data_IF_586239253335
#
_entry.id   IF_586239253335
#
_cell.length_a   1.000
_cell.length_b   1.000
_cell.length_c   1.000
_cell.angle_alpha   90.00
_cell.angle_beta   90.00
_cell.angle_gamma   90.00
#
_symmetry.space_group_name_H-M   'P 1'
#
loop_
_entity.id
_entity.type
_entity.pdbx_description
1 polymer ?
#
# COMPACT_ATOMS: atom_id res chain seq x y z
N UNK A 1 -13.09 -13.09 -19.87
CA UNK A 1 -13.82 -14.42 -20.36
C UNK A 1 -13.67 -14.95 -19.30
N UNK A 2 -14.82 -16.37 -19.18
CA UNK A 2 -14.11 -17.23 -18.78
C UNK A 2 -12.95 -18.01 -19.44
N UNK A 3 -12.13 -18.10 -18.21
CA UNK A 3 -10.64 -18.95 -18.69
C UNK A 3 -10.67 -20.77 -18.38
N UNK A 4 -10.78 -21.95 -18.61
CA UNK A 4 -11.41 -22.96 -18.63
C UNK A 4 -9.87 -23.51 -17.70
N UNK A 5 -9.61 -24.64 -16.98
CA UNK A 5 -8.85 -25.29 -16.68
C UNK A 5 -8.11 -25.81 -17.86
N UNK A 6 -6.26 -25.88 -17.80
CA UNK A 6 -5.65 -26.09 -18.61
C UNK A 6 -5.94 -27.36 -19.65
N UNK A 7 -5.57 -27.17 -20.62
CA UNK A 7 -5.56 -28.09 -21.63
C UNK A 7 -4.52 -29.35 -21.40
N UNK A 8 -5.02 -30.35 -21.66
CA UNK A 8 -4.21 -31.44 -20.99
C UNK A 8 -3.84 -32.57 -22.29
N UNK A 9 -3.30 -32.35 -23.00
CA UNK A 9 -2.94 -33.26 -24.72
C UNK A 9 -2.11 -34.41 -24.08
N UNK A 10 -1.48 -34.41 -23.03
CA UNK A 10 -0.53 -35.65 -22.77
C UNK A 10 -0.61 -35.94 -21.33
N UNK A 11 -1.84 -36.09 -20.67
CA UNK A 11 -2.72 -36.40 -19.22
C UNK A 11 -1.61 -35.78 -17.99
N UNK A 12 -0.92 -34.81 -18.16
CA UNK A 12 -0.48 -33.97 -16.85
C UNK A 12 -1.17 -33.67 -15.98
N UNK A 13 -2.34 -32.47 -16.93
CA UNK A 13 -2.95 -31.90 -15.81
C UNK A 13 -3.85 -33.11 -15.17
N UNK A 14 -4.13 -34.17 -15.63
CA UNK A 14 -5.36 -35.10 -14.77
C UNK A 14 -4.23 -35.71 -13.76
N UNK A 15 -2.93 -36.02 -13.99
CA UNK A 15 -2.10 -36.75 -13.40
C UNK A 15 -1.32 -35.70 -11.99
N UNK A 16 -1.91 -34.49 -11.95
CA UNK A 16 -1.31 -33.80 -11.10
C UNK A 16 -2.92 -33.15 -10.27
N UNK A 17 -3.61 -33.23 -10.36
CA UNK A 17 -4.87 -33.39 -10.08
C UNK A 17 -5.43 -34.63 -8.75
N UNK A 18 -4.81 -35.80 -9.53
CA UNK A 18 -4.44 -37.42 -8.56
C UNK A 18 -3.12 -37.41 -7.83
N UNK A 19 -3.07 -36.04 -7.72
CA UNK A 19 -1.99 -36.35 -6.57
C UNK A 19 -2.15 -36.14 -4.75
N UNK A 20 -3.28 -35.60 -4.96
CA UNK A 20 -3.65 -34.90 -3.28
C UNK A 20 -5.23 -34.43 -4.04
N UNK A 21 -6.24 -35.86 -3.58
CA UNK A 21 -7.67 -35.36 -3.84
C UNK A 21 -8.45 -34.61 -2.79
N UNK A 22 -7.53 -33.95 -1.66
CA UNK A 22 -8.21 -33.06 -1.05
C UNK A 22 -7.95 -31.41 -1.20
N UNK A 23 -6.71 -31.33 -1.99
CA UNK A 23 -6.60 -30.21 -2.35
C UNK A 23 -7.42 -29.26 -3.54
N UNK A 24 -8.20 -28.43 -3.61
CA UNK A 24 -8.79 -27.71 -4.66
C UNK A 24 -7.68 -27.41 -5.71
N UNK A 25 -7.52 -27.69 -6.83
CA UNK A 25 -6.33 -27.29 -7.98
C UNK A 25 -6.87 -26.29 -8.80
N UNK A 26 -7.96 -25.50 -8.69
CA UNK A 26 -8.92 -24.60 -10.08
C UNK A 26 -9.43 -23.76 -9.48
N UNK A 27 -9.31 -22.37 -9.45
CA UNK A 27 -10.30 -21.11 -8.78
C UNK A 27 -11.86 -21.50 -10.02
N UNK A 28 -12.60 -21.46 -9.68
CA UNK A 28 -14.19 -21.83 -10.14
C UNK A 28 -14.62 -20.41 -10.37
N UNK A 29 -14.18 -19.47 -9.41
CA UNK A 29 -15.33 -18.00 -9.68
C UNK A 29 -14.53 -17.28 -10.99
N UNK A 30 -15.50 -16.67 -11.47
CA UNK A 30 -16.14 -16.11 -13.13
C UNK A 30 -15.51 -14.31 -12.86
N UNK A 31 -14.48 -14.51 -13.26
CA UNK A 31 -13.84 -13.11 -13.12
C UNK A 31 -14.40 -12.27 -14.07
N UNK A 32 -15.52 -12.47 -15.32
CA UNK A 32 -16.16 -11.36 -15.85
C UNK A 32 -17.52 -10.85 -14.84
N UNK A 33 -18.02 -11.75 -14.21
CA UNK A 33 -19.04 -11.85 -13.16
C UNK A 33 -18.29 -10.44 -11.69
N UNK A 34 -17.59 -11.38 -11.64
CA UNK A 34 -16.45 -9.91 -10.37
C UNK A 34 -16.56 -9.00 -11.15
N UNK A 35 -16.21 -8.39 -12.31
CA UNK A 35 -15.66 -7.39 -12.92
C UNK A 35 -17.28 -6.83 -13.66
N UNK A 36 -18.33 -7.49 -13.39
CA UNK A 36 -19.75 -6.89 -13.30
C UNK A 36 -19.98 -6.52 -12.16
N UNK A 37 -19.87 -7.43 -10.83
CA UNK A 37 -20.16 -6.89 -9.48
C UNK A 37 -19.57 -5.41 -9.04
N UNK A 38 -17.98 -5.79 -9.67
CA UNK A 38 -17.45 -4.17 -9.63
C UNK A 38 -17.60 -3.15 -10.24
N UNK A 39 -18.36 -2.89 -11.46
CA UNK A 39 -19.05 -2.15 -12.03
C UNK A 39 -20.19 -1.63 -11.50
N UNK A 40 -21.06 -2.65 -10.63
CA UNK A 40 -22.24 -2.33 -10.35
C UNK A 40 -22.20 -1.32 -8.97
N UNK A 41 -20.71 -1.69 -8.05
CA UNK A 41 -20.61 -1.25 -6.90
C UNK A 41 -19.84 0.43 -7.07
N UNK A 42 -19.42 0.24 -8.73
CA UNK A 42 -19.32 1.75 -8.80
C UNK A 42 -20.25 2.42 -9.58
N UNK A 43 -21.31 2.13 -9.89
CA UNK A 43 -22.55 2.89 -10.57
C UNK A 43 -23.30 3.20 -9.33
N UNK A 44 -23.82 2.11 -7.96
CA UNK A 44 -23.82 2.83 -6.74
C UNK A 44 -22.95 3.52 -6.31
N UNK A 45 -22.11 3.70 -6.16
CA UNK A 45 -21.14 5.40 -5.77
C UNK A 45 -21.68 6.29 -6.48
N UNK A 46 -22.04 6.12 -7.79
CA UNK A 46 -22.52 7.58 -7.98
C UNK A 46 -23.81 8.10 -7.89
N UNK A 47 -24.62 7.12 -7.65
CA UNK A 47 -25.72 7.05 -7.31
C UNK A 47 -25.56 8.15 -6.01
N UNK A 48 -24.49 7.94 -5.15
CA UNK A 48 -24.66 8.74 -4.01
C UNK A 48 -23.76 9.71 -4.14
N UNK A 49 -23.50 10.09 -5.56
CA UNK A 49 -23.07 11.79 -5.49
C UNK A 49 -23.85 12.86 -5.18
N UNK A 50 -24.20 13.45 -4.33
CA UNK A 50 -24.73 14.26 -3.20
C UNK A 50 -24.37 15.56 -4.43
N UNK A 51 -25.48 16.40 -4.73
CA UNK A 51 -25.85 17.64 -5.18
C UNK A 51 -24.69 18.09 -4.32
N UNK A 52 -24.29 19.71 -4.71
CA UNK A 52 -23.73 20.51 -3.89
C UNK A 52 -24.81 21.73 -3.33
N UNK A 53 -24.49 20.56 -2.33
CA UNK A 53 -25.81 21.53 -1.14
C UNK A 53 -24.86 22.43 0.01
N UNK A 54 -24.25 23.56 -0.54
CA UNK A 54 -23.66 23.99 0.23
C UNK A 54 -24.68 24.57 2.33
N UNK A 55 -24.16 23.88 2.82
CA UNK A 55 -25.18 24.21 4.51
C UNK A 55 -25.02 25.70 4.14
N UNK A 56 -24.33 26.81 4.24
CA UNK A 56 -24.61 27.88 4.40
C UNK A 56 -25.65 28.47 3.66
N UNK A 57 -26.46 27.41 2.51
CA UNK A 57 -27.74 28.47 1.89
C UNK A 57 -28.32 28.17 2.53
N UNK A 58 -28.64 27.16 3.69
CA UNK A 58 -29.99 27.44 4.44
C UNK A 58 -29.98 28.24 5.46
N UNK A 59 -28.24 28.25 6.31
CA UNK A 59 -28.65 29.67 7.07
C UNK A 59 -28.59 31.00 6.77
N UNK A 60 -28.20 30.93 5.61
CA UNK A 60 -28.57 32.52 4.42
C UNK A 60 -30.19 32.33 4.62
N UNK A 61 -31.10 31.69 4.14
CA UNK A 61 -32.12 31.22 3.63
C UNK A 61 -32.93 31.41 4.87
N UNK A 62 -32.54 31.20 6.39
CA UNK A 62 -33.34 30.88 7.35
C UNK A 62 -32.09 31.38 8.54
N UNK A 63 -32.27 32.62 9.09
CA UNK A 63 -30.96 32.94 9.84
C UNK A 63 -31.35 32.92 11.55
N UNK A 64 -32.53 32.03 11.83
CA UNK A 64 -32.81 31.55 12.96
C UNK A 64 -32.32 30.12 13.87
N UNK A 65 -32.73 30.17 14.91
CA UNK A 65 -31.89 28.85 15.38
C UNK A 65 -32.80 27.60 14.71
N UNK A 66 -34.29 27.44 14.27
CA UNK A 66 -34.37 26.34 13.53
C UNK A 66 -33.79 26.04 12.12
N UNK A 67 -33.35 27.38 11.23
CA UNK A 67 -32.79 27.09 10.15
C UNK A 67 -31.30 26.66 10.49
N UNK A 68 -30.50 26.99 11.52
CA UNK A 68 -29.09 26.30 11.72
C UNK A 68 -29.50 24.93 12.39
N UNK A 69 -30.05 24.65 12.85
CA UNK A 69 -30.66 22.83 13.39
C UNK A 69 -30.98 22.43 12.11
N UNK A 70 -31.20 23.18 11.24
CA UNK A 70 -32.04 22.25 9.53
C UNK A 70 -30.59 21.91 9.02
N UNK A 71 -29.50 22.88 8.90
CA UNK A 71 -28.19 23.29 8.40
C UNK A 71 -27.37 21.96 8.72
N UNK A 72 -27.67 21.80 9.92
CA UNK A 72 -26.42 20.76 10.66
C UNK A 72 -27.20 19.22 10.26
N UNK A 73 -28.58 19.39 10.52
CA UNK A 73 -29.31 18.18 9.49
C UNK A 73 -28.60 17.68 8.86
N UNK A 74 -28.52 18.66 7.81
CA UNK A 74 -28.37 18.69 6.48
C UNK A 74 -26.86 18.12 6.01
N UNK A 75 -26.16 19.01 7.04
CA UNK A 75 -24.82 18.33 6.71
C UNK A 75 -24.19 17.31 7.07
N UNK A 76 -24.83 16.50 7.98
CA UNK A 76 -24.90 15.12 8.88
C UNK A 76 -25.05 14.43 7.72
N UNK A 77 -26.36 14.55 6.94
CA UNK A 77 -26.83 13.69 6.06
C UNK A 77 -25.57 13.27 4.52
N UNK A 78 -25.25 14.47 3.67
CA UNK A 78 -24.64 15.15 3.21
C UNK A 78 -22.99 13.93 3.15
N UNK A 79 -22.75 14.28 4.47
CA UNK A 79 -21.38 13.54 5.34
C UNK A 79 -21.59 12.20 5.06
N UNK A 80 -22.46 11.58 5.45
CA UNK A 80 -23.00 10.28 5.75
C UNK A 80 -23.01 9.35 4.20
N UNK A 81 -23.85 10.24 2.93
CA UNK A 81 -23.60 9.69 2.10
C UNK A 81 -22.32 9.91 1.16
N UNK A 82 -21.78 10.99 1.53
CA UNK A 82 -20.18 10.94 1.02
C UNK A 82 -19.04 9.67 1.45
N UNK A 83 -19.53 9.33 3.14
CA UNK A 83 -19.27 8.06 3.46
C UNK A 83 -19.30 6.41 2.16
N UNK A 84 -20.51 6.64 2.25
CA UNK A 84 -21.21 5.05 1.80
C UNK A 84 -21.11 5.05 0.29
N UNK A 85 -20.96 6.38 -0.18
CA UNK A 85 -20.16 6.40 -1.72
C UNK A 85 -18.58 5.92 -1.93
N UNK A 86 -17.99 6.37 -1.08
CA UNK A 86 -16.16 6.13 -0.89
C UNK A 86 -16.45 4.45 -0.26
N UNK A 87 -17.47 3.86 0.40
CA UNK A 87 -17.28 2.65 0.88
C UNK A 87 -17.70 1.50 -0.60
N UNK A 88 -18.55 2.00 -1.42
CA UNK A 88 -19.15 1.29 -2.97
C UNK A 88 -17.33 1.91 -3.94
N UNK A 89 -16.88 3.05 -3.61
CA UNK A 89 -15.75 2.68 -4.27
C UNK A 89 -14.66 1.89 -4.05
N UNK A 90 -14.91 1.16 -3.13
CA UNK A 90 -13.13 0.55 -1.62
C UNK A 90 -14.06 -1.52 -2.75
N UNK A 91 -14.83 -1.22 -2.54
CA UNK A 91 -16.08 -2.29 -2.62
C UNK A 91 -15.75 -2.72 -4.34
N UNK A 92 -16.09 -1.73 -4.98
CA UNK A 92 -15.67 -1.65 -6.28
C UNK A 92 -14.05 -2.02 -6.74
N UNK A 93 -13.10 -1.50 -6.18
CA UNK A 93 -11.92 -1.80 -6.46
C UNK A 93 -11.30 -3.58 -6.05
N UNK A 94 -11.90 -3.82 -4.69
CA UNK A 94 -11.47 -4.95 -4.17
C UNK A 94 -12.13 -6.08 -4.77
N UNK A 95 -13.11 -6.51 -5.57
CA UNK A 95 -14.21 -7.08 -6.38
C UNK A 95 -13.03 -6.81 -7.92
N UNK A 96 -12.87 -6.32 -8.52
CA UNK A 96 -12.01 -5.88 -9.51
C UNK A 96 -10.85 -6.50 -9.81
N UNK A 97 -9.63 -5.95 -8.42
CA UNK A 97 -8.72 -6.86 -7.78
C UNK A 97 -8.90 -8.01 -7.39
N UNK A 98 -9.60 -8.69 -7.30
CA UNK A 98 -9.74 -10.11 -6.71
C UNK A 98 -9.81 -10.91 -8.25
N UNK A 99 -10.80 -10.16 -9.18
CA UNK A 99 -11.10 -11.15 -10.60
C UNK A 99 -9.51 -11.27 -11.13
N UNK A 100 -8.32 -10.01 -10.65
CA UNK A 100 -7.43 -10.52 -11.69
C UNK A 100 -6.90 -10.94 -10.84
N UNK A 101 -6.48 -11.22 -10.01
CA UNK A 101 -5.89 -12.23 -8.56
C UNK A 101 -6.35 -13.51 -9.43
N UNK A 102 -7.59 -14.07 -9.53
CA UNK A 102 -8.28 -14.98 -9.97
C UNK A 102 -7.71 -15.52 -11.33
N UNK A 103 -7.34 -14.30 -12.46
CA UNK A 103 -7.22 -14.38 -13.63
C UNK A 103 -5.75 -14.82 -13.85
N UNK A 104 -4.97 -14.38 -13.17
CA UNK A 104 -3.42 -14.39 -12.76
C UNK A 104 -3.23 -15.52 -12.70
N UNK A 105 -3.99 -16.36 -11.87
CA UNK A 105 -3.73 -17.49 -10.69
C UNK A 105 -3.69 -18.49 -11.71
N UNK A 106 -4.99 -18.57 -12.60
CA UNK A 106 -5.32 -19.59 -13.84
C UNK A 106 -4.47 -19.52 -14.89
N UNK A 107 -4.07 -18.33 -15.16
CA UNK A 107 -2.62 -18.45 -16.42
C UNK A 107 -1.90 -18.98 -16.25
N UNK A 108 -1.51 -18.22 -15.21
CA UNK A 108 0.26 -19.11 -14.54
C UNK A 108 -0.12 -20.30 -14.43
N UNK A 109 -1.17 -21.06 -13.65
CA UNK A 109 -1.27 -22.87 -13.85
C UNK A 109 -1.07 -23.33 -15.07
N UNK A 110 -2.27 -22.95 -15.89
CA UNK A 110 -2.36 -22.93 -17.20
C UNK A 110 -1.04 -22.59 -18.36
N UNK A 111 0.13 -22.17 -17.99
CA UNK A 111 1.09 -21.32 -18.68
C UNK A 111 2.31 -22.70 -17.85
N UNK A 112 2.38 -23.19 -16.95
CA UNK A 112 2.81 -24.28 -15.89
C UNK A 112 2.82 -25.55 -16.93
N UNK A 113 1.33 -25.87 -16.52
CA UNK A 113 0.63 -27.27 -16.75
C UNK A 113 1.32 -27.20 -18.68
N UNK A 114 1.27 -26.31 -19.25
CA UNK A 114 1.46 -26.25 -21.00
C UNK A 114 2.74 -26.47 -21.38
N UNK A 115 3.31 -25.44 -20.71
CA UNK A 115 4.92 -26.12 -20.92
C UNK A 115 6.11 -27.19 -20.24
N UNK A 116 5.10 -27.78 -19.26
CA UNK A 116 5.62 -28.85 -18.81
C UNK A 116 4.80 -30.45 -19.35
N UNK A 117 3.81 -30.23 -20.27
CA UNK A 117 2.82 -31.20 -21.13
C UNK A 117 4.02 -32.16 -21.58
N UNK A 118 4.69 -31.60 -22.84
CA UNK A 118 5.80 -31.99 -23.93
C UNK A 118 6.63 -32.68 -23.06
N UNK A 119 7.49 -32.52 -21.84
CA UNK A 119 8.45 -33.14 -21.00
C UNK A 119 7.93 -33.96 -20.51
N UNK A 120 6.36 -34.05 -20.05
CA UNK A 120 5.89 -35.36 -19.66
C UNK A 120 5.28 -36.23 -20.20
N UNK A 121 4.78 -36.08 -21.51
CA UNK A 121 4.37 -36.89 -22.35
C UNK A 121 5.80 -37.87 -22.98
N UNK A 122 7.04 -36.97 -23.25
CA UNK A 122 8.23 -37.71 -23.60
C UNK A 122 8.98 -38.87 -22.28
N UNK A 123 8.61 -39.11 -21.08
CA UNK A 123 8.46 -39.98 -19.97
C UNK A 123 8.41 -41.37 -20.34
N UNK A 124 9.19 -42.53 -20.50
CA UNK A 124 9.20 -43.68 -20.42
C UNK A 124 8.00 -44.30 -19.22
N UNK A 125 7.03 -44.68 -19.85
CA UNK A 125 6.00 -45.43 -19.33
C UNK A 125 6.09 -45.85 -17.94
N UNK A 126 6.84 -45.95 -17.46
CA UNK A 126 6.97 -45.96 -15.78
C UNK A 126 6.52 -45.07 -14.68
N UNK A 127 5.25 -45.94 -14.11
CA UNK A 127 4.40 -45.24 -13.27
C UNK A 127 4.57 -44.68 -12.22
N UNK A 128 5.91 -45.15 -11.85
CA UNK A 128 6.85 -44.03 -10.79
C UNK A 128 7.02 -42.71 -10.95
N UNK A 129 8.28 -42.65 -12.06
CA UNK A 129 8.61 -41.51 -13.11
C UNK A 129 7.27 -40.53 -13.37
N UNK A 130 6.46 -41.29 -13.96
CA UNK A 130 5.02 -40.28 -14.52
C UNK A 130 4.79 -39.48 -12.72
N UNK A 131 4.42 -40.24 -11.91
CA UNK A 131 4.11 -39.88 -10.65
C UNK A 131 4.82 -38.90 -10.23
N UNK A 132 5.94 -39.19 -10.11
CA UNK A 132 7.09 -37.84 -9.26
C UNK A 132 7.10 -36.66 -10.14
N UNK A 133 7.39 -36.61 -11.36
CA UNK A 133 6.79 -35.97 -12.56
C UNK A 133 5.37 -35.12 -11.94
N UNK A 134 4.38 -36.01 -11.88
CA UNK A 134 3.21 -35.08 -11.70
C UNK A 134 3.23 -34.30 -10.03
N UNK A 135 3.64 -34.92 -9.64
CA UNK A 135 4.33 -34.42 -7.68
C UNK A 135 4.63 -33.20 -7.92
N UNK A 136 5.91 -32.94 -8.54
CA UNK A 136 6.90 -32.39 -8.40
C UNK A 136 5.98 -30.95 -9.24
N UNK A 137 5.53 -31.27 -10.05
CA UNK A 137 4.55 -29.76 -11.02
C UNK A 137 2.93 -29.70 -9.97
N UNK A 138 2.76 -30.40 -9.16
CA UNK A 138 1.88 -30.38 -8.46
C UNK A 138 2.30 -29.76 -7.25
N UNK A 139 3.24 -29.71 -6.21
CA UNK A 139 4.24 -28.74 -5.64
C UNK A 139 4.06 -27.37 -6.00
N UNK A 140 4.41 -27.46 -7.46
CA UNK A 140 4.52 -25.61 -7.89
C UNK A 140 2.93 -25.25 -8.32
N UNK A 141 1.65 -25.83 -8.83
CA UNK A 141 0.49 -25.61 -8.55
C UNK A 141 -0.15 -24.96 -6.77
N UNK A 142 0.88 -25.93 -5.73
CA UNK A 142 0.25 -25.76 -4.33
C UNK A 142 0.74 -24.14 -4.22
N UNK A 143 2.42 -23.87 -4.62
CA UNK A 143 2.70 -22.21 -4.46
C UNK A 143 1.74 -21.61 -4.99
N UNK A 144 1.60 -21.26 -6.21
CA UNK A 144 0.80 -20.35 -6.91
C UNK A 144 -0.68 -20.42 -6.44
N UNK A 145 -1.59 -21.31 -6.06
CA UNK A 145 -2.61 -21.16 -5.10
C UNK A 145 -2.41 -20.41 -3.78
N UNK A 146 -1.07 -21.05 -3.18
CA UNK A 146 -0.99 -20.11 -1.53
C UNK A 146 -0.58 -18.85 -2.07
N UNK A 147 0.23 -18.72 -3.10
CA UNK A 147 0.45 -16.49 -3.54
C UNK A 147 -0.85 -16.20 -3.27
N UNK A 148 -1.92 -16.54 -4.30
CA UNK A 148 -3.39 -16.55 -4.35
C UNK A 148 -3.98 -15.84 -3.32
N UNK A 149 -4.00 -17.20 -2.39
CA UNK A 149 -4.61 -17.05 -1.04
C UNK A 149 -4.16 -15.69 -0.27
N UNK A 150 -2.62 -16.01 -0.65
CA UNK A 150 -1.74 -14.51 0.38
C UNK A 150 -2.28 -13.42 0.02
N UNK A 151 -2.50 -13.00 -1.39
CA UNK A 151 -2.53 -12.00 -1.85
C UNK A 151 -4.16 -11.57 -1.64
N UNK A 152 -5.20 -12.29 -1.59
CA UNK A 152 -6.84 -12.23 -1.09
C UNK A 152 -6.52 -11.87 0.31
N UNK A 153 -5.74 -12.73 1.04
CA UNK A 153 -5.70 -12.31 2.25
C UNK A 153 -5.64 -10.50 2.90
N UNK A 154 -4.05 -10.18 1.81
CA UNK A 154 -3.96 -8.87 1.69
C UNK A 154 -5.33 -7.65 0.94
N UNK A 155 -6.12 -8.38 0.68
CA UNK A 155 -7.43 -7.63 0.21
C UNK A 155 -8.36 -7.23 1.23
N UNK A 156 -8.86 -8.33 2.12
CA UNK A 156 -9.29 -8.11 3.37
C UNK A 156 -8.89 -7.53 4.34
N UNK A 157 -7.14 -7.11 4.75
CA UNK A 157 -6.92 -6.28 5.80
C UNK A 157 -7.01 -5.16 5.05
N UNK A 158 -7.78 -4.86 4.48
CA UNK A 158 -8.31 -3.01 3.89
C UNK A 158 -9.65 -2.46 3.89
N UNK A 159 -10.54 -4.26 4.87
CA UNK A 159 -12.16 -3.88 4.79
C UNK A 159 -12.57 -4.15 6.33
N UNK A 160 -11.87 -3.56 7.35
CA UNK A 160 -12.50 -3.42 8.43
C UNK A 160 -12.78 -1.59 9.41
N UNK A 161 -13.70 -1.75 9.35
CA UNK A 161 -14.19 -0.25 10.62
C UNK A 161 -13.31 0.64 10.72
N UNK A 162 -12.92 1.51 10.10
CA UNK A 162 -12.26 2.59 10.91
C UNK A 162 -12.33 3.29 12.18
N UNK A 163 -11.53 3.41 12.70
CA UNK A 163 -11.72 3.65 14.05
C UNK A 163 -12.72 4.78 14.82
N UNK A 164 -13.40 5.73 13.46
CA UNK A 164 -14.44 6.35 13.63
C UNK A 164 -15.38 6.25 12.40
N UNK A 165 -16.38 5.56 12.99
CA UNK A 165 -17.35 5.10 12.48
C UNK A 165 -18.16 6.56 11.41
N UNK A 166 -17.88 6.81 9.87
CA UNK A 166 -18.00 8.31 9.66
C UNK A 166 -17.19 9.18 9.23
N UNK A 167 -16.10 8.55 8.84
CA UNK A 167 -14.91 9.12 8.27
C UNK A 167 -13.97 8.34 7.40
N UNK A 168 -14.10 8.28 5.90
CA UNK A 168 -13.28 7.36 5.60
C UNK A 168 -12.15 7.56 5.07
N UNK A 169 -11.61 8.22 5.62
CA UNK A 169 -10.02 8.52 5.64
C UNK A 169 -9.63 9.16 6.89
N UNK A 170 -9.96 8.69 7.85
CA UNK A 170 -9.81 9.22 9.44
C UNK A 170 -8.40 9.11 9.85
N UNK A 171 -8.33 7.63 9.34
CA UNK A 171 -7.07 7.16 9.37
C UNK A 171 -5.87 7.68 8.74
N UNK A 172 -5.57 8.15 7.66
CA UNK A 172 -4.77 8.91 6.69
C UNK A 172 -4.73 9.92 7.30
N UNK A 173 -5.87 10.78 7.58
CA UNK A 173 -5.79 12.23 8.61
C UNK A 173 -4.33 11.96 9.94
N UNK A 174 -5.02 10.71 10.80
CA UNK A 174 -4.27 10.63 11.86
C UNK A 174 -2.59 10.60 11.82
N UNK A 175 -2.75 9.73 10.55
CA UNK A 175 -1.43 9.17 10.13
C UNK A 175 -0.83 10.61 9.70
N UNK A 176 -1.27 10.90 8.72
CA UNK A 176 -0.23 12.74 8.13
C UNK A 176 -0.36 13.38 8.97
N UNK A 177 -1.26 14.09 9.74
CA UNK A 177 -0.93 14.50 11.43
C UNK A 177 0.48 13.91 11.58
N UNK A 178 0.01 12.97 12.84
CA UNK A 178 1.00 12.33 13.74
C UNK A 178 2.76 12.51 12.42
N UNK A 179 2.96 11.66 11.27
CA UNK A 179 4.16 11.92 10.35
C UNK A 179 4.17 13.44 10.40
N UNK A 180 3.61 14.08 9.66
CA UNK A 180 4.07 16.04 10.00
C UNK A 180 4.62 16.30 11.07
N UNK A 181 3.87 15.82 11.77
CA UNK A 181 4.26 16.08 13.72
C UNK A 181 6.31 15.48 13.52
N UNK A 182 6.12 14.17 13.51
CA UNK A 182 7.31 13.80 13.55
C UNK A 182 8.70 14.27 12.66
N UNK A 183 7.85 14.83 11.71
CA UNK A 183 8.95 15.54 10.47
C UNK A 183 9.10 16.74 11.27
N UNK A 184 8.32 17.03 11.22
CA UNK A 184 8.53 18.66 12.31
C UNK A 184 9.30 18.64 13.69
N UNK A 185 8.84 18.31 14.16
CA UNK A 185 9.13 18.01 15.97
C UNK A 185 10.80 17.21 15.79
N UNK A 186 11.17 16.29 15.11
CA UNK A 186 12.14 15.44 15.16
C UNK A 186 13.37 16.29 14.29
N UNK A 187 12.96 17.08 13.56
CA UNK A 187 13.72 18.33 12.47
C UNK A 187 14.67 19.49 13.86
N UNK A 188 13.65 18.88 14.34
CA UNK A 188 14.14 20.69 15.15
C UNK A 188 14.47 19.80 16.92
N UNK A 189 14.86 18.62 16.74
CA UNK A 189 15.30 17.78 18.00
C UNK A 189 16.68 18.31 18.27
N UNK A 190 17.72 17.93 19.72
CA UNK A 190 18.75 17.89 19.39
C UNK A 190 20.04 17.26 18.88
N UNK A 191 19.63 16.26 18.97
CA UNK A 191 19.99 15.17 17.85
C UNK A 191 20.39 15.35 16.68
N UNK A 192 19.10 15.60 16.24
CA UNK A 192 19.31 16.45 14.50
C UNK A 192 20.25 17.17 14.59
N UNK A 193 20.18 18.69 15.41
CA UNK A 193 21.27 19.53 15.81
C UNK A 193 22.90 18.78 15.61
N UNK A 194 23.28 17.97 16.24
CA UNK A 194 24.23 17.39 16.40
C UNK A 194 24.58 16.63 15.41
N UNK A 195 23.51 15.79 14.66
CA UNK A 195 23.88 15.77 13.59
C UNK A 195 24.42 16.26 12.55
N UNK A 196 23.80 17.64 12.21
CA UNK A 196 23.99 18.82 11.38
C UNK A 196 25.46 19.40 11.48
N UNK A 197 25.91 19.42 13.13
CA UNK A 197 26.96 19.93 13.60
C UNK A 197 28.36 18.97 12.88
N UNK A 198 27.55 17.28 12.90
CA UNK A 198 28.51 16.51 12.86
C UNK A 198 29.12 16.48 11.26
N UNK A 199 28.09 16.29 10.64
CA UNK A 199 27.67 16.09 9.31
C UNK A 199 28.70 17.71 8.14
N UNK A 200 28.92 18.53 8.83
CA UNK A 200 28.98 19.86 8.42
C UNK A 200 30.62 20.49 9.19
N UNK A 201 31.36 19.97 9.90
CA UNK A 201 32.39 20.11 10.05
C UNK A 201 33.78 19.50 9.33
N UNK A 202 34.21 20.62 8.44
CA UNK A 202 35.44 20.71 8.29
C UNK A 202 36.95 20.55 8.41
N UNK A 203 36.89 20.00 9.55
CA UNK A 203 38.16 19.94 10.83
C UNK A 203 39.18 18.80 10.20
N UNK A 204 39.92 19.08 11.15
CA UNK A 204 41.05 17.73 10.71
C UNK A 204 40.53 15.75 11.26
N UNK A 205 39.62 15.91 12.19
CA UNK A 205 38.45 15.17 12.48
C UNK A 205 37.19 14.72 11.50
N UNK A 206 37.01 15.61 10.23
CA UNK A 206 36.00 15.52 9.90
C UNK A 206 35.24 14.15 9.61
N UNK A 207 36.04 13.06 8.70
CA UNK A 207 35.52 12.09 8.64
C UNK A 207 35.31 10.82 9.82
N UNK A 208 36.08 11.21 11.53
CA UNK A 208 35.45 10.21 12.61
C UNK A 208 33.80 11.43 12.79
N UNK A 209 33.98 12.48 12.66
CA UNK A 209 32.67 13.31 13.10
C UNK A 209 31.38 12.18 12.09
N UNK A 210 31.68 12.67 10.87
CA UNK A 210 30.88 12.08 9.37
C UNK A 210 30.76 10.68 10.06
N UNK A 211 31.37 9.59 10.70
CA UNK A 211 30.85 8.55 10.88
C UNK A 211 30.12 8.23 12.07
N UNK A 212 30.67 9.32 12.90
CA UNK A 212 30.16 9.43 14.37
C UNK A 212 27.98 9.66 13.85
N UNK A 213 27.88 10.31 12.84
CA UNK A 213 26.89 10.85 12.54
C UNK A 213 25.71 9.77 12.02
N UNK A 214 26.51 8.99 11.12
CA UNK A 214 25.84 7.65 10.50
C UNK A 214 25.80 6.40 11.21
N UNK A 215 26.42 6.74 12.74
CA UNK A 215 26.27 5.76 13.84
C UNK A 215 25.15 6.11 14.66
N UNK A 216 24.73 7.35 14.52
CA UNK A 216 23.81 7.92 15.52
C UNK A 216 22.79 8.13 14.90
N UNK A 217 22.52 8.13 13.45
CA UNK A 217 21.19 8.45 12.62
C UNK A 217 21.05 6.48 12.50
N UNK A 218 21.83 5.70 12.47
CA UNK A 218 21.53 4.40 11.91
C UNK A 218 20.56 3.93 13.50
N UNK A 219 21.26 4.29 14.93
CA UNK A 219 20.88 4.06 16.11
C UNK A 219 18.79 4.46 16.08
N UNK A 220 18.78 5.93 15.76
CA UNK A 220 17.78 6.63 15.75
C UNK A 220 16.37 5.67 14.80
N UNK A 221 17.07 5.04 13.64
CA UNK A 221 16.29 4.76 12.52
C UNK A 221 16.28 2.94 12.34
N UNK A 222 16.80 2.52 12.91
CA UNK A 222 16.43 1.10 12.84
C UNK A 222 15.25 0.43 13.61
N UNK A 223 15.01 -0.59 13.09
CA UNK A 223 13.93 -1.21 13.62
C UNK A 223 13.65 -1.39 15.05
N UNK A 224 12.76 -1.32 15.45
CA UNK A 224 12.52 -0.86 17.23
C UNK A 224 13.38 0.95 17.71
N UNK A 225 14.12 0.83 16.70
CA UNK A 225 14.59 2.61 17.43
C UNK A 225 13.67 3.73 17.46
N UNK A 226 13.65 4.63 18.08
CA UNK A 226 12.54 5.73 18.42
C UNK A 226 11.90 6.23 16.66
N UNK A 227 12.73 6.34 15.94
CA UNK A 227 11.98 6.90 14.37
C UNK A 227 11.38 5.85 13.61
N UNK A 228 11.34 4.85 14.74
CA UNK A 228 10.61 3.64 13.96
C UNK A 228 9.43 3.51 14.12
N UNK A 229 8.55 4.48 13.16
CA UNK A 229 7.35 4.77 13.50
C UNK A 229 5.98 3.42 12.88
N UNK A 230 6.61 2.58 12.10
CA UNK A 230 5.50 1.43 11.56
C UNK A 230 5.22 1.05 12.43
N UNK A 231 5.05 0.66 13.84
CA UNK A 231 4.05 -0.25 15.28
C UNK A 231 3.24 1.50 15.34
N UNK A 232 3.57 2.52 15.62
CA UNK A 232 2.90 3.26 15.79
C UNK A 232 1.88 4.38 15.20
N UNK A 233 2.41 3.70 13.59
CA UNK A 233 1.16 3.62 12.39
C UNK A 233 0.13 2.55 12.73
N UNK A 234 0.54 1.28 12.93
CA UNK A 234 -0.46 0.25 12.72
C UNK A 234 -0.83 0.35 14.17
N UNK A 235 -0.87 1.12 15.36
CA UNK A 235 -1.81 1.42 16.07
C UNK A 235 -2.77 2.46 16.32
N UNK A 236 -2.74 3.22 14.49
CA UNK A 236 -3.70 4.24 14.80
C UNK A 236 -4.80 3.68 13.90
N UNK A 237 -4.32 2.59 12.71
CA UNK A 237 -5.14 2.41 11.67
C UNK A 237 -6.26 1.03 12.87
N UNK A 238 -7.37 0.87 12.34
CA UNK A 238 -7.93 -0.27 12.78
C UNK A 238 -7.62 -1.63 12.18
N UNK A 239 -7.64 -2.78 13.02
CA UNK A 239 -6.70 -3.99 13.12
C UNK A 239 -5.65 -4.03 12.39
N UNK A 240 -5.02 -4.85 11.41
CA UNK A 240 -3.66 -5.51 11.03
C UNK A 240 -3.50 -4.66 9.80
N UNK A 241 -4.74 -3.41 9.45
CA UNK A 241 -4.29 -2.59 7.95
C UNK A 241 -3.36 -2.17 7.82
N UNK A 242 -2.30 -2.49 6.26
CA UNK A 242 -1.51 -2.23 6.22
C UNK A 242 -1.48 -1.26 5.51
N UNK A 243 -2.47 -0.85 4.55
CA UNK A 243 -2.85 0.27 3.72
C UNK A 243 -3.99 1.63 3.81
N UNK A 244 -3.45 2.45 3.68
CA UNK A 244 -4.76 3.97 4.34
C UNK A 244 -5.22 4.68 2.86
N UNK A 245 -6.52 4.83 2.37
CA UNK A 245 -6.78 5.31 1.70
C UNK A 245 -6.79 6.44 1.31
N UNK A 246 -6.22 7.57 0.38
CA UNK A 246 -6.11 8.85 -0.06
C UNK A 246 -7.52 9.73 -0.39
N UNK A 247 -7.44 10.78 0.46
CA UNK A 247 -8.14 11.87 0.30
C UNK A 247 -8.06 12.51 -1.47
N UNK A 248 -9.57 12.48 -2.27
CA UNK A 248 -9.43 13.31 -3.08
C UNK A 248 -8.58 12.48 -4.40
N UNK A 249 -7.93 10.93 -4.74
CA UNK A 249 -7.29 10.54 -5.33
C UNK A 249 -7.57 9.15 -5.38
N UNK A 250 -7.96 8.27 -6.46
CA UNK A 250 -8.18 6.48 -6.36
C UNK A 250 -6.56 5.98 -5.85
N UNK A 251 -6.54 5.96 -4.46
CA UNK A 251 -5.43 4.85 -3.84
C UNK A 251 -5.27 4.66 -2.57
N UNK A 252 -4.34 4.28 -2.14
CA UNK A 252 -3.78 4.44 -0.97
C UNK A 252 -1.97 3.81 -0.63
N UNK A 253 -2.00 3.83 0.59
CA UNK A 253 -0.33 4.21 1.01
C UNK A 253 0.02 3.30 2.24
N UNK A 254 0.37 2.24 1.61
CA UNK A 254 1.41 1.25 2.59
C UNK A 254 1.81 2.26 4.14
N UNK A 255 1.73 1.20 5.12
CA UNK A 255 1.98 2.13 6.16
C UNK A 255 3.40 2.21 6.57
N UNK A 256 4.03 1.45 5.98
CA UNK A 256 5.41 1.59 6.05
C UNK A 256 6.13 2.54 5.28
N UNK A 257 6.02 3.24 4.47
CA UNK A 257 5.72 4.36 3.22
C UNK A 257 5.96 5.62 4.44
N UNK A 258 5.12 5.62 4.97
CA UNK A 258 5.37 7.02 5.54
C UNK A 258 6.71 6.99 6.93
N UNK A 259 7.32 5.73 7.56
CA UNK A 259 8.73 6.26 7.23
C UNK A 259 9.63 6.40 6.91
N UNK A 260 9.85 6.11 5.38
CA UNK A 260 10.86 6.34 4.63
C UNK A 260 10.45 7.81 4.08
N UNK A 261 9.44 8.03 4.51
CA UNK A 261 9.16 9.56 3.86
C UNK A 261 10.23 10.95 4.88
N UNK A 262 9.68 10.07 5.64
CA UNK A 262 10.12 10.64 7.23
C UNK A 262 11.95 10.95 7.08
N UNK A 263 12.31 9.57 6.92
CA UNK A 263 13.38 9.40 6.95
C UNK A 263 14.03 10.39 5.59
N UNK A 264 14.14 10.52 4.38
CA UNK A 264 13.89 11.29 3.82
C UNK A 264 14.22 13.11 4.23
N UNK A 265 13.21 13.03 4.44
CA UNK A 265 12.71 14.49 5.13
C UNK A 265 13.64 15.11 6.31
N UNK A 266 13.78 13.90 7.24
CA UNK A 266 14.57 14.36 8.28
C UNK A 266 16.04 14.33 8.21
N UNK A 267 16.38 13.64 7.48
CA UNK A 267 17.83 12.93 7.11
C UNK A 267 18.71 14.32 6.29
N UNK A 268 17.91 14.69 5.80
CA UNK A 268 17.70 15.95 4.64
C UNK A 268 18.45 16.75 5.69
N UNK A 269 17.34 17.32 6.57
CA UNK A 269 17.42 18.51 7.74
C UNK A 269 18.83 17.82 8.52
N UNK A 270 19.04 16.71 8.54
CA UNK A 270 20.30 16.65 9.42
C UNK A 270 21.68 16.91 9.16
N UNK A 271 21.24 16.79 7.37
CA UNK A 271 22.58 17.21 6.92
C UNK A 271 23.07 16.23 6.44
N UNK A 272 22.54 14.96 5.82
CA UNK A 272 22.84 13.94 5.18
C UNK A 272 22.64 14.64 3.32
N UNK A 273 23.58 14.08 2.63
CA UNK A 273 23.05 14.60 1.79
C UNK A 273 22.03 13.16 0.96
N UNK A 274 21.43 13.68 -0.43
CA UNK A 274 20.78 12.65 -1.12
C UNK A 274 21.16 11.36 -1.15
N UNK A 275 22.55 11.20 -1.72
CA UNK A 275 23.39 10.52 -1.88
C UNK A 275 23.10 9.29 -0.86
N UNK A 276 24.02 9.74 -0.07
CA UNK A 276 24.06 9.44 1.31
C UNK A 276 22.39 8.61 2.01
N UNK A 277 21.48 9.44 2.11
CA UNK A 277 19.88 8.59 2.29
C UNK A 277 19.72 7.81 1.81
N UNK A 278 19.81 7.97 0.12
CA UNK A 278 19.71 6.80 -1.10
C UNK A 278 20.62 5.46 -0.66
N UNK A 279 21.49 5.61 -0.19
CA UNK A 279 22.33 4.75 0.46
C UNK A 279 22.03 3.67 1.50
N UNK A 280 21.67 4.65 2.58
CA UNK A 280 21.26 4.21 3.54
C UNK A 280 19.88 3.36 3.63
N UNK A 281 19.30 3.86 3.34
CA UNK A 281 17.78 3.23 3.10
C UNK A 281 18.28 1.81 1.97
N UNK A 282 18.72 1.49 0.65
CA UNK A 282 19.14 0.58 0.50
C UNK A 282 20.09 -0.12 1.17
N UNK A 283 20.93 0.33 2.24
CA UNK A 283 21.74 -1.20 3.15
C UNK A 283 20.63 -1.57 4.09
N UNK A 284 19.51 -0.96 4.67
CA UNK A 284 18.49 -1.36 5.87
C UNK A 284 17.49 -2.24 4.89
N UNK A 285 17.09 -1.91 3.47
CA UNK A 285 16.61 -3.00 2.34
C UNK A 285 17.44 -4.34 2.38
N UNK A 286 18.15 -4.23 2.18
CA UNK A 286 19.75 -5.62 2.38
C UNK A 286 19.50 -6.27 3.69
N UNK A 287 19.42 -5.07 4.80
CA UNK A 287 19.55 -5.87 5.90
C UNK A 287 18.23 -6.41 6.18
N UNK A 288 17.26 -6.64 5.57
CA UNK A 288 15.82 -6.89 6.10
C UNK A 288 15.08 -8.08 5.04
N UNK A 289 15.51 -7.81 3.77
CA UNK A 289 14.75 -8.05 2.60
C UNK A 289 15.53 -8.70 1.01
N UNK A 290 16.99 -8.98 2.02
CA UNK A 290 17.92 -9.17 0.59
C UNK A 290 18.01 -8.46 -0.92
N UNK A 291 17.18 -7.40 -0.57
CA UNK A 291 17.34 -6.89 -2.08
C UNK A 291 16.32 -5.60 -1.88
N UNK A 292 17.06 -4.50 -2.96
CA UNK A 292 16.36 -3.26 -2.77
C UNK A 292 15.00 -3.02 -2.99
N UNK A 293 14.26 -1.88 -2.19
CA UNK A 293 12.71 -2.22 -2.75
C UNK A 293 12.84 -0.80 -3.67
N UNK A 294 12.65 -0.70 -4.86
CA UNK A 294 12.24 0.77 -5.75
C UNK A 294 10.80 2.01 -4.86
N UNK A 295 10.18 1.37 -4.19
CA UNK A 295 9.11 2.01 -3.48
C UNK A 295 9.81 2.50 -2.55
N UNK A 296 10.47 1.91 -1.74
CA UNK A 296 11.13 2.68 -0.76
C UNK A 296 12.09 3.94 -1.08
N UNK A 297 12.82 3.60 -1.85
CA UNK A 297 13.33 4.84 -2.81
C UNK A 297 13.00 5.82 -2.94
N UNK A 298 11.84 6.09 -3.66
CA UNK A 298 10.79 6.72 -4.30
C UNK A 298 9.98 7.40 -3.13
N UNK A 299 9.97 7.02 -1.66
CA UNK A 299 9.26 7.28 -0.82
C UNK A 299 10.36 8.35 0.30
N UNK A 300 11.94 8.10 0.14
CA UNK A 300 12.61 8.47 0.35
C UNK A 300 12.74 9.97 -0.54
N UNK A 301 13.06 10.00 -1.69
CA UNK A 301 13.17 11.21 -3.08
C UNK A 301 11.64 12.10 -2.25
N UNK A 302 10.44 11.37 -2.26
CA UNK A 302 8.96 12.43 -1.61
C UNK A 302 9.97 12.86 -0.33
N UNK A 303 10.11 12.62 0.60
CA UNK A 303 10.36 12.48 1.64
C UNK A 303 11.46 14.03 1.88
N UNK A 304 12.91 14.13 0.38
CA UNK A 304 13.59 14.83 -0.04
C UNK A 304 13.21 15.76 -0.72
N UNK A 305 12.24 15.31 -1.49
CA UNK A 305 11.57 16.89 -1.97
C UNK A 305 10.54 18.20 -1.40
N UNK A 306 10.21 17.08 -0.33
CA UNK A 306 9.40 17.81 0.69
C UNK A 306 10.11 18.81 0.90
N UNK A 307 11.38 18.84 2.23
CA UNK A 307 12.54 19.22 2.82
C UNK A 307 12.64 20.36 1.71
N UNK A 308 13.32 20.17 0.43
CA UNK A 308 13.49 20.72 -0.05
C UNK A 308 12.45 22.21 -0.20
N UNK A 309 11.05 21.93 -0.50
CA UNK A 309 10.03 23.04 -0.58
C UNK A 309 9.58 23.14 0.25
N UNK A 310 9.64 22.86 1.30
CA UNK A 310 8.93 23.78 2.63
C UNK A 310 9.75 23.02 3.97
N UNK A 311 10.95 24.08 4.54
CA UNK A 311 11.07 23.92 5.76
C UNK A 311 10.05 23.43 7.02
N UNK A 312 10.82 22.52 8.04
CA UNK A 312 9.65 22.38 9.12
C UNK A 312 9.67 23.63 9.94
N UNK A 313 9.13 24.67 9.73
CA UNK A 313 8.93 26.19 9.85
C UNK A 313 7.12 26.18 8.97
N UNK A 314 7.47 25.64 7.75
CA UNK A 314 6.30 25.89 6.72
C UNK A 314 5.91 24.43 6.69
N UNK A 315 6.15 23.34 6.84
CA UNK A 315 5.19 22.04 6.44
C UNK A 315 4.16 21.81 7.40
N UNK A 316 3.03 21.48 6.79
CA UNK A 316 2.18 21.81 7.40
C UNK A 316 1.21 19.85 6.95
N UNK A 317 0.67 19.33 7.63
CA UNK A 317 -0.54 18.06 7.22
C UNK A 317 -1.20 18.48 5.81
N UNK A 318 -1.83 19.00 5.51
CA UNK A 318 -2.33 20.18 4.29
C UNK A 318 -1.35 19.81 3.34
N UNK A 319 -0.18 20.80 3.77
CA UNK A 319 0.93 20.40 2.38
C UNK A 319 1.29 18.83 2.12
N UNK A 320 1.60 18.45 3.16
CA UNK A 320 1.78 17.03 3.09
C UNK A 320 0.82 16.16 1.65
N UNK A 321 -0.44 16.63 2.44
CA UNK A 321 -1.57 16.01 1.10
C UNK A 321 -1.32 16.32 0.02
N UNK A 322 -1.61 17.52 0.20
CA UNK A 322 -1.38 18.57 -1.54
C UNK A 322 -0.64 18.07 -2.02
N UNK A 323 0.83 17.89 -1.84
CA UNK A 323 2.07 17.46 -2.29
C UNK A 323 1.57 15.59 -2.50
N UNK A 324 0.87 14.66 -1.91
CA UNK A 324 0.75 13.58 -2.18
C UNK A 324 -0.08 13.11 -3.42
N UNK A 325 -1.11 14.20 -3.35
CA UNK A 325 -2.19 14.80 -4.65
C UNK A 325 -1.33 15.16 -5.84
N UNK A 326 -0.53 16.09 -6.03
CA UNK A 326 -0.28 16.90 -6.96
C UNK A 326 1.05 15.87 -7.44
N UNK A 327 1.72 14.94 -6.90
CA UNK A 327 2.24 13.97 -7.10
C UNK A 327 2.18 12.79 -7.62
N UNK A 328 0.53 12.59 -7.61
CA UNK A 328 -0.17 11.41 -7.53
C UNK A 328 0.49 10.25 -8.87
N UNK A 329 0.46 11.16 -9.58
CA UNK A 329 0.92 10.06 -11.09
C UNK A 329 2.34 9.34 -11.45
N UNK A 330 2.86 9.97 -10.49
CA UNK A 330 4.88 9.76 -10.24
C UNK A 330 4.58 8.78 -9.16
N UNK A 331 4.09 9.07 -7.96
CA UNK A 331 4.31 7.97 -6.81
C UNK A 331 3.35 6.77 -7.10
N UNK A 332 2.27 6.90 -7.86
CA UNK A 332 1.77 5.21 -8.98
C UNK A 332 2.97 4.27 -9.31
N UNK A 333 3.70 5.68 -10.18
CA UNK A 333 4.29 4.49 -11.26
C UNK A 333 5.52 4.53 -10.47
N UNK A 334 5.81 5.21 -9.33
CA UNK A 334 6.94 4.32 -8.38
C UNK A 334 6.96 3.37 -7.48
N UNK A 335 5.33 2.76 -7.09
CA UNK A 335 4.82 1.82 -6.19
C UNK A 335 4.65 2.42 -4.81
N UNK A 336 4.56 3.59 -4.88
CA UNK A 336 4.43 4.50 -3.53
C UNK A 336 2.99 4.62 -3.29
N UNK A 337 2.44 4.70 -4.79
CA UNK A 337 0.97 4.89 -4.15
C UNK A 337 0.33 3.22 -4.48
N UNK A 338 -0.58 2.20 -4.27
CA UNK A 338 -1.09 1.86 -5.14
C UNK A 338 -2.31 1.84 -5.54
N UNK A 339 -2.25 2.03 -7.07
CA UNK A 339 -3.71 2.90 -7.57
C UNK A 339 -4.93 1.76 -7.71
N UNK A 340 -6.01 2.11 -7.45
CA UNK A 340 -7.37 1.62 -6.53
C UNK A 340 -8.16 1.19 -8.22
#
# INVERSE_FOLDING_TARGET
>A
MFIPEPADPNGLWNAVKSTDAEFWWWPETDQDRMRDLAGSWRDASLAFTTPPVHSGEFGEAWPDSAGDIFATHVGHIVAATGVVRLSCVQQSNHVALFANIVEDTKNKISNLILSNSEAYGALPKMRERLASFAADVAIKVRQIMADATQAVEYLDSGVTSQRKPGDAFGEFGDIVEYMTDEMVNNSKDSRVLDLQEQNRSDGVLSGLEKAGAYVDWGNLVKPGGEWDHKSKILGMTVEDNTYTPIPGVPGEIRYDTWSNIHYGYVGLEAGFSEDELHAGANVADYGTQDRTDPTDQAAVQFGIDLHEKYGPEELTPEIVQQEIVANYDDLVRSGVIRPM
#
